data_IF_050901444782
#
_entry.id   IF_050901444782
#
_cell.length_a   1.000
_cell.length_b   1.000
_cell.length_c   1.000
_cell.angle_alpha   90.00
_cell.angle_beta   90.00
_cell.angle_gamma   90.00
#
_symmetry.space_group_name_H-M   'P 1'
#
loop_
_entity.id
_entity.type
_entity.pdbx_description
1 polymer ?
#
# COMPACT_ATOMS: atom_id res chain seq x y z
N UNK A 1 -5.02 -12.13 -22.19
CA UNK A 1 -5.92 -12.28 -20.84
C UNK A 1 -6.39 -11.68 -19.41
N UNK A 2 -5.18 -10.21 -19.39
CA UNK A 2 -5.00 -9.45 -18.32
C UNK A 2 -6.29 -8.70 -18.28
N UNK A 3 -6.69 -8.08 -19.28
CA UNK A 3 -7.68 -6.89 -19.92
C UNK A 3 -9.48 -7.19 -18.88
N UNK A 4 -9.82 -9.14 -19.57
CA UNK A 4 -11.15 -9.53 -19.06
C UNK A 4 -10.79 -9.84 -17.84
N UNK A 5 -9.87 -10.58 -17.04
CA UNK A 5 -9.89 -11.14 -15.77
C UNK A 5 -9.80 -9.46 -14.62
N UNK A 6 -9.71 -9.03 -14.97
CA UNK A 6 -8.97 -7.61 -14.15
C UNK A 6 -10.34 -6.41 -13.83
N UNK A 7 -11.16 -6.72 -15.04
CA UNK A 7 -12.22 -6.07 -14.66
C UNK A 7 -13.39 -7.00 -13.86
N UNK A 8 -13.25 -7.95 -14.02
CA UNK A 8 -14.35 -9.42 -13.69
C UNK A 8 -13.81 -9.36 -11.95
N UNK A 9 -12.57 -10.01 -11.74
CA UNK A 9 -12.14 -10.22 -10.58
C UNK A 9 -11.28 -8.98 -9.58
N UNK A 10 -10.72 -8.23 -10.37
CA UNK A 10 -9.85 -7.34 -10.06
C UNK A 10 -8.55 -7.64 -9.43
N UNK A 11 -7.41 -6.90 -9.25
CA UNK A 11 -6.08 -7.20 -9.16
C UNK A 11 -5.42 -6.58 -7.83
N UNK A 12 -5.33 -7.60 -6.69
CA UNK A 12 -4.81 -7.15 -5.48
C UNK A 12 -3.57 -7.52 -5.41
N UNK A 13 -2.69 -6.42 -4.46
CA UNK A 13 -1.10 -7.03 -4.08
C UNK A 13 -0.95 -6.69 -2.88
N UNK A 14 -0.31 -7.68 -2.15
CA UNK A 14 -0.54 -7.95 -0.44
C UNK A 14 0.91 -7.89 -0.10
N UNK A 15 1.26 -6.39 -0.05
CA UNK A 15 2.72 -5.98 0.59
C UNK A 15 2.60 -6.10 2.18
N UNK A 16 3.82 -6.85 2.67
CA UNK A 16 4.29 -7.14 3.82
C UNK A 16 5.90 -6.20 4.24
N UNK A 17 6.10 -5.53 5.65
CA UNK A 17 6.50 -4.78 6.19
C UNK A 17 7.66 -5.55 6.61
N UNK A 18 8.69 -6.01 6.37
CA UNK A 18 9.66 -6.92 6.98
C UNK A 18 10.74 -6.10 7.94
N UNK A 19 10.42 -5.85 9.18
CA UNK A 19 11.56 -4.66 9.74
C UNK A 19 11.19 -4.43 11.08
N UNK A 20 12.44 -4.00 11.79
CA UNK A 20 11.77 -3.50 13.30
C UNK A 20 11.68 -1.89 13.28
N UNK A 21 10.41 -1.41 13.87
CA UNK A 21 9.72 -0.37 13.82
C UNK A 21 9.18 0.25 12.12
N UNK A 22 9.06 -0.67 11.40
CA UNK A 22 8.06 -0.46 10.23
C UNK A 22 6.86 -0.37 10.18
N UNK A 23 6.49 0.63 9.57
CA UNK A 23 4.61 1.28 9.66
C UNK A 23 4.11 1.68 8.53
N UNK A 24 3.35 1.24 7.75
CA UNK A 24 2.58 2.22 6.97
C UNK A 24 1.38 2.98 7.52
N UNK A 25 1.00 3.27 6.83
CA UNK A 25 -0.91 3.92 7.30
C UNK A 25 -1.11 4.44 6.28
N UNK A 26 -2.47 4.25 5.60
CA UNK A 26 -2.91 4.34 4.32
C UNK A 26 -3.66 5.78 4.95
N UNK A 27 -3.25 6.91 4.16
CA UNK A 27 -4.46 8.02 4.40
C UNK A 27 -4.59 8.74 2.59
N UNK A 28 -6.09 7.75 3.34
CA UNK A 28 -6.79 8.31 1.72
C UNK A 28 -5.95 7.61 0.20
N UNK A 29 -5.56 8.86 -0.15
CA UNK A 29 -5.18 8.54 -1.82
C UNK A 29 -3.50 8.60 -1.28
N UNK A 30 -3.37 9.16 -0.03
CA UNK A 30 -1.41 8.68 -0.12
C UNK A 30 -0.89 7.88 1.50
N UNK A 31 -0.10 7.13 0.57
CA UNK A 31 0.49 6.10 2.18
C UNK A 31 1.52 6.30 2.65
N UNK A 32 1.25 6.43 4.11
CA UNK A 32 2.75 6.75 4.73
C UNK A 32 3.76 5.87 5.41
N UNK A 33 4.68 5.60 4.94
CA UNK A 33 5.25 5.13 4.84
C UNK A 33 6.99 5.25 6.26
N UNK A 34 6.89 4.31 7.27
CA UNK A 34 7.99 5.00 8.00
C UNK A 34 8.64 3.72 8.05
N UNK A 35 9.92 3.92 7.46
CA UNK A 35 10.91 2.41 7.41
C UNK A 35 12.40 2.65 7.90
N UNK A 36 12.20 3.53 9.29
CA UNK A 36 13.54 4.21 10.17
C UNK A 36 14.58 4.71 8.87
N UNK A 37 13.61 5.73 8.41
CA UNK A 37 14.45 7.03 7.92
C UNK A 37 14.37 7.98 8.86
N UNK A 38 14.73 8.71 8.12
CA UNK A 38 14.94 9.89 8.87
C UNK A 38 13.60 11.11 9.06
N UNK A 39 12.51 10.85 7.98
CA UNK A 39 11.45 11.74 7.74
C UNK A 39 11.00 10.32 7.38
N UNK A 40 9.45 10.49 7.51
CA UNK A 40 8.31 9.86 6.83
C UNK A 40 8.07 9.76 5.62
N UNK A 41 7.93 8.88 4.84
CA UNK A 41 7.70 8.92 3.17
C UNK A 41 6.29 9.02 2.52
N UNK A 42 5.67 10.22 2.12
CA UNK A 42 4.37 10.38 1.89
C UNK A 42 4.80 9.66 0.51
N UNK A 43 4.18 8.28 0.04
CA UNK A 43 3.56 7.62 -1.42
C UNK A 43 2.64 8.48 -1.60
N UNK A 44 1.97 9.29 -3.00
CA UNK A 44 0.92 9.41 -3.43
C UNK A 44 0.61 8.06 -4.36
N UNK A 45 -0.66 7.41 -4.13
CA UNK A 45 -1.25 6.66 -5.18
C UNK A 45 -1.43 7.12 -5.95
N UNK A 46 -1.74 6.61 -7.61
CA UNK A 46 -2.36 6.51 -9.23
C UNK A 46 -3.71 6.60 -8.90
N UNK A 47 -4.85 7.60 -9.84
CA UNK A 47 -6.31 7.26 -9.62
C UNK A 47 -6.26 5.97 -10.12
N UNK A 48 -7.01 5.48 -9.96
CA UNK A 48 -7.69 4.07 -10.28
C UNK A 48 -7.07 2.84 -8.98
N UNK A 49 -5.86 3.15 -8.28
CA UNK A 49 -5.27 2.39 -7.24
C UNK A 49 -5.52 3.10 -5.92
N UNK A 50 -6.21 1.75 -4.73
CA UNK A 50 -6.69 2.52 -3.60
C UNK A 50 -5.26 1.38 -3.30
N UNK A 51 -5.49 1.95 -1.35
CA UNK A 51 -4.18 0.79 -0.55
C UNK A 51 -5.11 1.26 0.91
N UNK A 52 -5.11 -0.27 0.95
CA UNK A 52 -5.66 -0.24 2.56
C UNK A 52 -4.32 -0.92 3.29
N UNK A 53 -4.57 -0.50 4.48
CA UNK A 53 -3.28 -0.62 5.57
C UNK A 53 -4.57 -1.61 6.64
N UNK A 54 -4.25 -2.94 6.68
CA UNK A 54 -5.14 -3.61 7.76
C UNK A 54 -4.13 -3.93 8.83
N UNK A 55 -3.23 -3.50 9.04
CA UNK A 55 -2.03 -3.78 10.06
C UNK A 55 -0.95 -2.50 9.25
N UNK A 56 -0.26 -2.61 10.45
CA UNK A 56 0.67 -1.26 11.31
C UNK A 56 1.74 -1.45 9.43
N UNK A 57 1.97 -3.12 9.48
CA UNK A 57 3.08 -4.06 8.88
C UNK A 57 2.31 -4.54 6.76
N UNK A 58 1.11 -4.47 6.64
CA UNK A 58 0.75 -5.05 6.00
C UNK A 58 -0.14 -3.65 4.62
N UNK A 59 0.17 -3.65 3.58
CA UNK A 59 -0.91 -3.04 2.90
C UNK A 59 -1.18 -3.70 1.54
N UNK A 60 -2.52 -3.89 1.43
CA UNK A 60 -3.29 -4.55 0.33
C UNK A 60 -4.09 -3.00 -0.66
#
# INVERSE_FOLDING_TARGET
>A
NNMVIGVSEGFQKKLELQGVGYRAKAQGKSLNLTLGYSHPIDYSLPEGVTAETPSQTEIV
#
